data_IF_355175020059
#
_entry.id   IF_355175020059
#
_cell.length_a   1.000
_cell.length_b   1.000
_cell.length_c   1.000
_cell.angle_alpha   90.00
_cell.angle_beta   90.00
_cell.angle_gamma   90.00
#
_symmetry.space_group_name_H-M   'P 1'
#
loop_
_entity.id
_entity.type
_entity.pdbx_description
1 polymer ?
#
# COMPACT_ATOMS: atom_id res chain seq x y z
N UNK A 1 16.68 6.40 2.79
CA UNK A 1 16.16 5.45 1.51
C UNK A 1 14.93 5.69 0.90
N UNK A 2 15.67 5.95 -0.67
CA UNK A 2 15.01 6.30 -1.43
C UNK A 2 14.63 5.37 -2.79
N UNK A 3 15.17 4.25 -2.39
CA UNK A 3 14.67 3.07 -3.30
C UNK A 3 13.61 2.10 -2.71
N UNK A 4 12.73 1.13 -3.80
CA UNK A 4 11.75 0.49 -3.19
C UNK A 4 12.65 -1.03 -2.77
N UNK A 5 12.42 -1.31 -1.91
CA UNK A 5 13.31 -2.31 -1.38
C UNK A 5 13.39 -3.59 -2.41
N UNK A 6 14.43 -4.19 -2.03
CA UNK A 6 14.76 -5.75 -2.60
C UNK A 6 14.25 -6.55 -2.09
N UNK A 7 12.83 -6.68 -1.49
CA UNK A 7 12.34 -8.15 -0.52
C UNK A 7 11.29 -8.48 -1.03
N UNK A 8 11.70 -10.33 -0.96
CA UNK A 8 10.53 -10.87 -1.40
C UNK A 8 9.25 -10.84 -0.30
N UNK A 9 8.10 -10.35 -0.94
CA UNK A 9 6.95 -10.42 -0.16
C UNK A 9 6.04 -11.26 -0.71
N UNK A 10 5.12 -11.80 -0.11
CA UNK A 10 3.49 -12.04 -0.84
C UNK A 10 2.55 -11.01 -1.83
N UNK A 11 2.72 -10.82 -2.77
CA UNK A 11 2.25 -10.26 -3.80
C UNK A 11 0.27 -10.52 -4.16
N UNK A 12 -0.51 -9.96 -3.90
CA UNK A 12 -1.71 -10.05 -4.53
C UNK A 12 -2.15 -9.72 -5.45
N UNK A 13 -2.60 -10.16 -6.33
CA UNK A 13 -2.98 -9.89 -8.17
C UNK A 13 -3.90 -10.73 -8.60
N UNK A 14 -4.66 -9.91 -9.00
CA UNK A 14 -6.41 -10.41 -9.87
C UNK A 14 -7.28 -11.37 -8.51
N UNK A 15 -6.77 -11.30 -7.06
CA UNK A 15 -7.10 -12.07 -6.98
C UNK A 15 -6.36 -13.56 -6.16
N UNK A 16 -4.74 -14.08 -7.18
CA UNK A 16 -4.11 -14.96 -6.86
C UNK A 16 -2.58 -14.38 -6.13
N UNK A 17 -2.30 -14.84 -5.22
CA UNK A 17 -1.19 -14.67 -4.25
C UNK A 17 0.16 -15.27 -4.42
N UNK A 18 1.39 -14.88 -4.56
CA UNK A 18 2.92 -15.20 -5.30
C UNK A 18 3.85 -14.36 -3.99
N UNK A 19 4.74 -15.03 -4.25
CA UNK A 19 6.35 -14.67 -3.20
C UNK A 19 6.78 -14.40 -4.62
N UNK A 20 7.06 -12.72 -4.36
CA UNK A 20 7.90 -11.95 -5.79
C UNK A 20 8.81 -11.02 -4.75
N UNK A 21 9.69 -10.78 -5.59
CA UNK A 21 10.89 -9.63 -5.25
C UNK A 21 10.27 -8.55 -5.18
N UNK A 22 9.48 -7.63 -4.54
CA UNK A 22 8.77 -5.79 -5.02
C UNK A 22 9.96 -5.61 -5.98
N UNK A 23 10.78 -5.17 -5.80
CA UNK A 23 12.44 -4.44 -6.70
C UNK A 23 11.87 -4.87 -8.19
N UNK A 24 11.75 -6.23 -8.43
CA UNK A 24 11.56 -6.83 -9.40
C UNK A 24 10.42 -6.73 -10.05
N UNK A 25 9.20 -6.53 -9.77
CA UNK A 25 8.16 -6.36 -9.87
C UNK A 25 7.78 -5.01 -10.47
N UNK A 26 8.36 -4.20 -9.81
CA UNK A 26 8.15 -2.69 -10.06
C UNK A 26 9.30 -1.88 -10.95
N UNK A 27 10.10 -3.20 -11.42
CA UNK A 27 10.94 -1.87 -12.20
C UNK A 27 10.49 -1.70 -13.47
N UNK A 28 11.28 -0.48 -13.72
CA UNK A 28 10.69 0.35 -14.76
C UNK A 28 9.28 0.77 -15.20
N UNK A 29 8.35 0.88 -13.92
CA UNK A 29 7.50 1.12 -13.72
C UNK A 29 7.28 2.21 -13.10
N UNK A 30 6.38 3.13 -13.15
CA UNK A 30 5.91 4.22 -12.04
C UNK A 30 4.67 3.88 -11.22
N UNK A 31 4.89 3.51 -10.08
CA UNK A 31 3.91 3.12 -9.28
C UNK A 31 3.56 3.98 -7.84
N UNK A 32 2.09 3.49 -7.32
CA UNK A 32 1.66 4.47 -5.97
C UNK A 32 1.94 3.24 -4.72
N UNK A 33 2.27 3.16 -4.28
CA UNK A 33 2.30 1.90 -2.83
C UNK A 33 1.34 3.65 -1.26
N UNK A 34 0.56 3.10 -1.08
CA UNK A 34 -0.03 2.87 -0.35
C UNK A 34 -0.49 2.25 1.18
N UNK A 35 0.01 2.40 2.52
CA UNK A 35 -0.09 1.69 3.43
C UNK A 35 -1.08 2.06 4.50
N UNK A 36 -1.68 0.87 5.31
CA UNK A 36 -2.63 1.33 5.98
C UNK A 36 -2.11 0.29 7.49
N UNK A 37 -2.35 0.85 8.59
CA UNK A 37 -2.46 0.36 9.50
C UNK A 37 -3.48 -1.49 9.92
N UNK A 38 -4.64 -2.17 9.22
CA UNK A 38 -4.94 -2.90 9.20
C UNK A 38 -6.00 -3.19 8.21
N UNK A 39 -6.09 -4.50 7.67
CA UNK A 39 -7.02 -4.49 6.67
C UNK A 39 -8.46 -4.94 7.40
N UNK A 40 -9.12 -4.40 6.90
CA UNK A 40 -10.80 -4.48 7.38
C UNK A 40 -11.01 -3.56 8.73
N UNK A 41 -9.91 -2.78 8.89
CA UNK A 41 -10.02 -1.93 9.87
C UNK A 41 -10.77 -0.46 9.29
N UNK A 42 -11.47 0.45 10.30
CA UNK A 42 -12.64 1.17 9.73
C UNK A 42 -12.18 2.06 8.40
N UNK A 43 -11.03 3.04 8.98
CA UNK A 43 -11.08 4.36 7.48
C UNK A 43 -9.82 3.50 6.73
N UNK A 44 -9.55 2.42 7.19
CA UNK A 44 -8.76 2.14 5.88
C UNK A 44 -9.71 1.24 4.86
N UNK A 45 -10.99 0.29 5.47
CA UNK A 45 -11.81 -0.43 4.46
C UNK A 45 -12.78 1.02 4.29
N UNK A 46 -13.10 2.28 4.39
CA UNK A 46 -14.22 2.71 4.77
C UNK A 46 -13.84 4.25 3.88
N UNK A 47 -12.61 4.55 4.03
CA UNK A 47 -12.05 5.92 2.93
C UNK A 47 -10.71 5.41 2.28
N UNK A 48 -9.99 4.95 3.19
CA UNK A 48 -8.31 4.89 2.18
C UNK A 48 -8.24 4.17 0.78
N UNK A 49 -8.32 2.69 0.79
CA UNK A 49 -8.80 2.19 -0.30
C UNK A 49 -9.62 2.22 -1.23
N UNK A 50 -10.96 2.24 -0.71
CA UNK A 50 -12.14 2.78 -1.39
C UNK A 50 -11.89 4.18 -2.77
N UNK A 51 -10.97 4.82 -1.99
CA UNK A 51 -10.58 6.91 -2.71
C UNK A 51 -9.87 6.07 -3.58
N UNK A 52 -8.71 4.86 -3.20
CA UNK A 52 -7.51 4.62 -4.81
C UNK A 52 -8.37 3.57 -5.84
N UNK A 53 -9.22 2.72 -5.00
CA UNK A 53 -10.18 2.47 -6.35
C UNK A 53 -11.18 3.37 -7.62
N UNK A 54 -11.73 4.03 -6.51
CA UNK A 54 -12.62 5.23 -7.43
C UNK A 54 -11.62 5.67 -8.26
N UNK A 55 -10.38 6.25 -7.64
CA UNK A 55 -9.44 7.24 -8.87
C UNK A 55 -8.67 6.44 -9.75
N UNK A 56 -8.66 5.14 -9.79
CA UNK A 56 -8.07 4.30 -10.25
C UNK A 56 -7.77 4.55 -11.93
N UNK A 57 -8.66 4.73 -12.63
CA UNK A 57 -8.60 5.48 -13.97
C UNK A 57 -7.57 6.93 -14.14
N UNK A 58 -8.14 7.88 -13.33
CA UNK A 58 -7.19 8.67 -13.08
C UNK A 58 -5.86 8.66 -13.09
N UNK A 59 -5.04 7.60 -12.12
CA UNK A 59 -3.82 7.70 -11.89
C UNK A 59 -3.10 6.87 -12.87
N UNK A 60 -4.04 5.84 -14.30
CA UNK A 60 -3.87 5.45 -15.14
C UNK A 60 -3.26 6.18 -16.15
N UNK A 61 -4.53 7.83 -16.22
CA UNK A 61 -4.00 8.59 -17.03
C UNK A 61 -2.86 9.48 -16.65
N UNK A 62 -2.57 9.30 -16.02
CA UNK A 62 -1.13 10.74 -15.20
C UNK A 62 -0.44 9.54 -15.38
N UNK A 63 0.01 7.80 -15.77
CA UNK A 63 1.23 6.93 -16.34
C UNK A 63 2.02 6.29 -15.08
N UNK A 64 0.76 6.11 -14.19
CA UNK A 64 0.50 4.99 -13.44
C UNK A 64 0.69 3.79 -13.68
N UNK A 65 1.44 3.25 -13.72
CA UNK A 65 1.31 1.46 -14.11
C UNK A 65 0.42 0.36 -12.95
N UNK A 66 0.76 0.67 -11.77
CA UNK A 66 0.26 -0.06 -10.81
C UNK A 66 -0.15 0.23 -9.42
N UNK A 67 -0.65 0.86 -8.78
CA UNK A 67 -1.29 0.84 -7.15
C UNK A 67 -1.35 -0.46 -6.36
N UNK A 68 -0.63 0.04 -5.54
CA UNK A 68 -0.45 -1.43 -4.44
C UNK A 68 -0.89 -0.67 -3.22
N UNK A 69 -1.65 -1.62 -2.22
CA UNK A 69 -2.35 -1.53 -0.88
C UNK A 69 -1.04 -2.18 -0.17
N UNK A 70 -0.73 -1.66 0.83
CA UNK A 70 0.39 -2.47 1.59
C UNK A 70 0.10 -2.54 2.84
N UNK A 71 -0.09 -3.93 4.13
CA UNK A 71 -0.93 -3.68 5.21
C UNK A 71 0.49 -4.50 6.27
N UNK A 72 0.52 -5.18 7.42
CA UNK A 72 1.24 -5.66 8.60
C UNK A 72 0.04 -6.75 8.54
N UNK A 73 -0.40 -7.63 7.53
CA UNK A 73 -1.21 -8.90 7.69
C UNK A 73 -0.72 -9.76 6.26
N UNK A 74 -1.37 -10.58 6.59
CA UNK A 74 -0.87 -12.36 5.88
C UNK A 74 -1.27 -12.23 4.52
N UNK A 75 -0.97 -12.99 4.19
CA UNK A 75 -1.32 -12.76 2.49
C UNK A 75 -3.05 -13.55 2.14
N UNK A 76 -3.39 -14.02 2.83
CA UNK A 76 -5.04 -14.34 3.22
C UNK A 76 -5.77 -13.53 4.05
N UNK A 77 -5.55 -12.78 4.43
CA UNK A 77 -6.03 -12.01 5.42
C UNK A 77 -6.60 -10.68 4.09
N UNK A 78 -5.42 -10.15 3.27
CA UNK A 78 -5.65 -9.03 2.38
C UNK A 78 -5.95 -9.85 1.07
N UNK A 79 -6.09 -10.85 0.39
CA UNK A 79 -6.56 -11.40 -0.44
C UNK A 79 -8.10 -11.73 0.15
N UNK A 80 -8.53 -11.93 1.08
CA UNK A 80 -9.78 -11.75 1.46
C UNK A 80 -10.42 -9.78 1.32
N UNK A 81 -9.81 -9.28 2.00
CA UNK A 81 -10.05 -7.93 2.18
C UNK A 81 -10.05 -7.25 0.82
N UNK A 82 -8.79 -7.22 -0.28
CA UNK A 82 -9.19 -6.34 -1.43
C UNK A 82 -10.60 -7.60 -2.16
N UNK A 83 -10.63 -8.71 -1.89
CA UNK A 83 -11.90 -9.11 -2.57
C UNK A 83 -12.99 -9.07 -2.15
N UNK A 84 -13.03 -8.46 -0.92
CA UNK A 84 -14.39 -7.69 -0.72
C UNK A 84 -15.05 -6.63 -1.23
N UNK A 85 -14.38 -6.24 -2.06
CA UNK A 85 -14.64 -5.18 -3.26
C UNK A 85 -14.61 -5.57 -4.37
N UNK A 86 -15.69 -5.11 -4.94
CA UNK A 86 -15.95 -5.13 -6.10
C UNK A 86 -15.06 -5.02 -7.79
N UNK A 87 -14.57 -3.94 -7.12
CA UNK A 87 -13.61 -3.73 -8.14
C UNK A 87 -11.92 -3.82 -7.48
N UNK A 88 -12.32 -4.48 -6.44
CA UNK A 88 -10.57 -4.52 -5.34
C UNK A 88 -9.79 -4.74 -6.61
N UNK A 89 -9.88 -5.80 -7.18
CA UNK A 89 -8.75 -6.39 -8.31
C UNK A 89 -8.00 -5.18 -9.21
N UNK A 90 -8.57 -4.11 -8.97
CA UNK A 90 -7.79 -3.02 -9.59
C UNK A 90 -6.34 -2.46 -8.95
N UNK A 91 -6.64 -3.01 -7.62
CA UNK A 91 -5.72 -2.50 -6.61
C UNK A 91 -5.03 -3.82 -6.39
N UNK A 92 -3.17 -3.84 -6.18
CA UNK A 92 -2.53 -5.04 -5.80
C UNK A 92 -2.36 -5.11 -4.57
N UNK A 93 -2.37 -6.42 -3.86
CA UNK A 93 -2.00 -6.22 -2.29
C UNK A 93 0.00 -6.92 -1.72
N UNK A 94 0.39 -6.15 -0.89
CA UNK A 94 1.10 -6.26 -0.43
C UNK A 94 1.12 -6.73 0.93
N UNK A 95 1.12 -8.33 1.23
CA UNK A 95 1.38 -8.81 2.44
C UNK A 95 2.72 -8.90 3.26
N UNK A 96 2.79 -7.86 4.02
CA UNK A 96 3.84 -7.18 4.53
C UNK A 96 3.59 -7.90 6.11
N UNK A 97 3.64 -9.22 6.12
CA UNK A 97 3.12 -10.07 7.57
C UNK A 97 4.35 -9.58 8.38
N UNK A 98 5.28 -10.10 8.29
CA UNK A 98 6.62 -9.83 9.13
C UNK A 98 6.99 -8.85 9.16
N UNK A 99 6.23 -7.29 8.62
CA UNK A 99 6.47 -5.78 8.62
C UNK A 99 7.93 -5.67 7.82
N UNK A 100 8.73 -6.34 7.54
CA UNK A 100 10.01 -6.10 6.56
C UNK A 100 9.80 -4.94 6.03
N UNK A 101 9.09 -4.68 5.13
CA UNK A 101 8.79 -3.39 4.27
C UNK A 101 8.93 -2.19 5.41
N UNK A 102 7.62 -2.20 6.61
CA UNK A 102 7.60 -1.19 7.22
C UNK A 102 8.71 -0.79 7.78
N UNK A 103 9.83 -1.95 8.37
CA UNK A 103 10.74 -1.45 9.28
C UNK A 103 12.13 -1.13 8.35
N UNK A 104 12.01 -1.56 7.14
CA UNK A 104 13.18 -0.74 5.98
C UNK A 104 13.12 0.48 6.01
N UNK A 105 10.91 0.53 5.74
CA UNK A 105 11.67 2.45 5.65
C UNK A 105 10.77 3.19 6.47
N UNK A 106 11.30 2.27 7.79
CA UNK A 106 10.96 3.06 9.03
C UNK A 106 9.53 3.49 9.15
N UNK A 107 8.93 2.83 8.79
CA UNK A 107 7.35 3.54 8.94
C UNK A 107 6.75 2.02 10.05
N UNK A 108 7.27 1.88 10.71
CA UNK A 108 6.58 1.00 12.01
C UNK A 108 5.93 1.92 12.97
N UNK A 109 4.85 1.49 13.49
CA UNK A 109 4.26 1.87 14.59
C UNK A 109 3.66 0.70 15.81
N UNK A 110 3.90 1.04 16.66
CA UNK A 110 3.26 0.43 18.18
C UNK A 110 2.12 0.72 18.18
N UNK A 111 0.73 -0.25 17.93
CA UNK A 111 -0.75 -0.10 18.42
C UNK A 111 -0.90 -0.85 19.29
N UNK A 112 -0.32 -1.36 20.30
CA UNK A 112 -0.75 -2.93 20.80
C UNK A 112 -1.65 -2.29 21.71
N UNK A 113 -1.91 -0.65 22.48
CA UNK A 113 -2.88 -0.07 22.92
C UNK A 113 -4.35 -0.66 22.45
N UNK A 114 -4.49 -1.28 21.74
CA UNK A 114 -5.79 -1.52 20.02
C UNK A 114 -5.55 -3.02 19.72
N UNK A 115 -4.47 -3.53 20.66
CA UNK A 115 -4.08 -5.35 20.79
C UNK A 115 -3.62 -5.51 19.57
N UNK A 116 -3.34 -4.47 18.94
CA UNK A 116 -2.74 -4.73 17.39
C UNK A 116 -1.50 -5.24 17.18
N UNK A 117 -0.53 -5.07 18.12
CA UNK A 117 1.01 -4.93 17.59
C UNK A 117 1.37 -3.82 17.49
N UNK A 118 2.27 -4.29 16.72
CA UNK A 118 3.60 -3.76 15.57
C UNK A 118 2.58 -3.80 14.13
N UNK A 119 2.63 -2.81 13.18
CA UNK A 119 1.52 -2.18 12.45
C UNK A 119 2.97 -1.11 11.76
N UNK A 120 2.39 -1.45 10.35
CA UNK A 120 2.98 -0.17 9.64
C UNK A 120 2.04 1.25 9.64
N UNK A 121 2.78 2.81 10.01
CA UNK A 121 1.87 3.85 9.61
C UNK A 121 0.85 3.80 8.59
N UNK A 122 0.23 4.45 8.62
CA UNK A 122 -1.11 5.03 7.02
C UNK A 122 0.27 5.91 6.23
N UNK A 123 0.51 5.73 5.13
CA UNK A 123 1.34 6.70 4.64
C UNK A 123 0.71 5.98 2.63
N UNK A 124 1.59 7.08 1.88
CA UNK A 124 1.12 6.50 0.48
C UNK A 124 3.11 7.01 -0.43
N UNK A 125 3.31 6.41 -0.97
CA UNK A 125 4.73 6.84 -1.53
C UNK A 125 4.50 6.75 -3.08
N UNK A 126 5.04 7.48 -3.86
CA UNK A 126 5.07 7.41 -5.32
C UNK A 126 6.62 7.00 -6.15
N UNK A 127 6.79 6.11 -6.56
CA UNK A 127 8.42 5.32 -7.08
C UNK A 127 7.59 5.54 -8.63
N UNK A 128 9.11 6.08 -9.34
CA UNK A 128 9.53 5.44 -10.23
C UNK A 128 11.02 4.79 -10.69
N UNK A 129 10.76 3.86 -11.61
CA UNK A 129 11.65 3.08 -11.70
C UNK A 129 12.53 2.82 -10.24
N UNK A 130 11.90 2.45 -9.50
CA UNK A 130 12.35 2.13 -8.02
C UNK A 130 12.70 3.22 -7.27
N UNK A 131 12.84 4.26 -7.81
CA UNK A 131 13.53 5.75 -6.75
C UNK A 131 11.77 6.18 -6.06
N UNK A 132 11.98 6.35 -5.07
CA UNK A 132 10.82 6.88 -4.57
C UNK A 132 11.02 8.20 -4.50
N UNK A 133 10.34 9.18 -5.36
CA UNK A 133 10.11 10.33 -5.25
C UNK A 133 8.96 11.12 -4.61
N UNK A 134 8.49 10.61 -3.63
CA UNK A 134 7.59 11.18 -2.56
C UNK A 134 7.37 10.25 -1.43
N UNK A 135 7.11 10.41 -0.37
CA UNK A 135 6.65 9.38 0.73
C UNK A 135 6.17 10.11 1.92
N UNK A 136 4.76 10.40 1.54
CA UNK A 136 3.90 11.34 2.44
C UNK A 136 3.05 10.45 3.93
N UNK A 137 3.80 10.83 4.91
CA UNK A 137 3.64 9.97 5.90
C UNK A 137 2.08 10.46 7.19
N UNK A 138 1.11 9.69 7.38
CA UNK A 138 0.40 10.57 7.99
C UNK A 138 0.42 10.72 9.95
N UNK A 139 0.09 11.68 10.22
CA UNK A 139 0.36 11.81 11.77
C UNK A 139 -0.69 11.48 12.62
N UNK A 140 -0.58 10.45 13.65
CA UNK A 140 -1.05 9.46 13.94
C UNK A 140 -2.49 9.90 14.40
N UNK A 141 -3.39 9.21 13.62
CA UNK A 141 -4.98 9.11 13.85
C UNK A 141 -5.22 10.40 12.46
N UNK A 142 -4.21 10.64 11.83
CA UNK A 142 -4.89 11.42 11.07
C UNK A 142 -4.94 10.91 9.25
N UNK A 143 -6.09 11.12 8.22
CA UNK A 143 -6.11 9.97 6.94
C UNK A 143 -6.04 11.89 6.00
N UNK A 144 -5.02 12.47 5.81
CA UNK A 144 -5.28 13.76 4.73
C UNK A 144 -3.78 13.05 3.90
N UNK A 145 -2.88 13.11 4.45
CA UNK A 145 -1.34 13.45 2.93
C UNK A 145 -1.31 12.42 2.28
N UNK A 146 -1.72 10.97 3.04
CA UNK A 146 -2.22 10.00 1.88
C UNK A 146 -2.81 9.45 1.43
N UNK A 147 -3.97 10.10 1.43
CA UNK A 147 -5.65 10.12 0.47
C UNK A 147 -5.06 10.13 -1.47
N UNK A 148 -6.25 9.22 -2.38
CA UNK A 148 -5.63 8.90 -3.44
C UNK A 148 -6.30 10.51 -3.82
N UNK A 149 -6.79 11.63 -3.35
CA UNK A 149 -6.89 12.73 -4.12
C UNK A 149 -5.72 13.55 -3.95
N UNK A 150 -5.01 13.88 -2.40
CA UNK A 150 -4.04 14.57 -2.46
C UNK A 150 -2.54 13.81 -3.20
N UNK A 151 -2.82 12.36 -3.36
CA UNK A 151 -1.55 11.86 -4.12
C UNK A 151 -1.54 12.17 -5.89
N UNK A 152 -2.96 11.90 -5.83
CA UNK A 152 -3.36 12.53 -7.67
C UNK A 152 -3.07 14.09 -7.72
N UNK A 153 -3.02 14.88 -6.99
CA UNK A 153 -3.05 16.41 -7.40
C UNK A 153 -0.93 16.41 -6.93
N UNK A 154 -0.20 15.28 -6.55
CA UNK A 154 0.94 15.65 -6.26
C UNK A 154 1.93 14.71 -7.18
N UNK A 155 1.12 13.94 -7.90
CA UNK A 155 2.03 13.47 -9.44
C UNK A 155 1.94 14.40 -10.41
#
# INVERSE_FOLDING_TARGET
MNKIPSIKLPIIKNGNSSNQILSEITENKKIIIFGVPGAFTPTCSEKHLPGYISLYDQFQKKGVHDIYCLSVNDAFVMKAWLGSYSKGHLINGIADGNGDFAKTLQLTTDISGGFMGIRCKRFALIANQNNILKLLVEEKGQFVVSSAENILNNI
#
